data_IF_476404021476
#
_entry.id   IF_476404021476
#
_cell.length_a   1.000
_cell.length_b   1.000
_cell.length_c   1.000
_cell.angle_alpha   90.00
_cell.angle_beta   90.00
_cell.angle_gamma   90.00
#
_symmetry.space_group_name_H-M   'P 1'
#
loop_
_entity.id
_entity.type
_entity.pdbx_description
1 polymer ?
2 non-polymer ?
3 water ?
#
# COMPACT_ATOMS: atom_id res chain seq x y z
N UNK A 2 -21.75 15.29 -5.40
CA UNK A 2 -20.65 15.29 -6.38
C UNK A 2 -21.18 15.39 -7.80
N UNK A 3 -20.41 15.99 -8.71
CA UNK A 3 -20.91 16.09 -10.09
C UNK A 3 -21.05 14.68 -10.66
N UNK A 4 -22.06 14.49 -11.51
CA UNK A 4 -22.29 13.20 -12.11
C UNK A 4 -21.09 12.75 -12.96
N UNK A 5 -20.44 13.68 -13.63
CA UNK A 5 -19.28 13.36 -14.43
C UNK A 5 -18.13 14.37 -14.25
N UNK A 6 -16.91 13.89 -14.51
CA UNK A 6 -15.69 14.68 -14.39
C UNK A 6 -14.69 14.22 -15.44
N UNK A 7 -13.99 15.17 -16.05
CA UNK A 7 -12.97 14.88 -17.05
C UNK A 7 -11.89 15.95 -16.91
N UNK A 8 -10.83 15.62 -16.17
CA UNK A 8 -9.77 16.58 -15.94
C UNK A 8 -9.05 17.05 -17.22
N UNK A 9 -9.31 16.40 -18.34
CA UNK A 9 -8.70 16.83 -19.60
C UNK A 9 -9.34 18.16 -20.01
N UNK A 10 -10.60 18.36 -19.62
CA UNK A 10 -11.31 19.59 -19.95
C UNK A 10 -10.77 20.79 -19.17
N UNK A 11 -10.05 20.53 -18.09
CA UNK A 11 -9.50 21.60 -17.28
C UNK A 11 -8.02 21.78 -17.60
N UNK A 12 -7.59 21.14 -18.69
CA UNK A 12 -6.20 21.23 -19.11
C UNK A 12 -5.20 20.73 -18.07
N UNK A 13 -5.58 19.71 -17.30
CA UNK A 13 -4.68 19.19 -16.26
C UNK A 13 -4.07 17.83 -16.60
N UNK A 14 -4.19 17.41 -17.85
CA UNK A 14 -3.67 16.11 -18.28
C UNK A 14 -2.73 16.26 -19.47
N UNK A 15 -1.48 15.84 -19.31
CA UNK A 15 -0.51 15.93 -20.40
C UNK A 15 -0.87 14.85 -21.42
N UNK A 16 -0.16 14.84 -22.55
CA UNK A 16 -0.47 13.85 -23.57
C UNK A 16 -0.04 12.45 -23.16
N UNK A 17 -0.73 11.47 -23.71
CA UNK A 17 -0.46 10.07 -23.43
C UNK A 17 0.97 9.69 -23.81
N UNK A 18 1.64 8.95 -22.92
CA UNK A 18 3.01 8.51 -23.11
C UNK A 18 3.07 7.03 -23.51
N UNK A 19 4.21 6.62 -24.06
CA UNK A 19 4.44 5.25 -24.51
C UNK A 19 5.64 4.67 -23.74
N UNK A 20 5.37 3.76 -22.80
CA UNK A 20 6.43 3.19 -21.99
C UNK A 20 7.35 2.18 -22.69
N UNK A 21 6.91 1.66 -23.83
CA UNK A 21 7.73 0.70 -24.56
C UNK A 21 7.90 -0.60 -23.80
N UNK A 22 9.05 -1.26 -23.95
CA UNK A 22 9.31 -2.50 -23.24
C UNK A 22 9.85 -2.36 -21.83
N UNK A 23 9.74 -1.17 -21.28
CA UNK A 23 10.20 -0.90 -19.93
C UNK A 23 8.97 -0.82 -19.00
N UNK A 24 8.92 -1.67 -17.99
CA UNK A 24 7.79 -1.66 -17.07
C UNK A 24 7.80 -0.46 -16.16
N UNK A 25 7.54 0.72 -16.72
CA UNK A 25 7.54 1.95 -15.95
C UNK A 25 6.15 2.54 -15.77
N UNK A 26 5.12 1.70 -15.88
CA UNK A 26 3.74 2.17 -15.73
C UNK A 26 3.56 2.95 -14.42
N UNK A 27 4.15 2.43 -13.35
CA UNK A 27 4.05 3.08 -12.04
C UNK A 27 4.62 4.50 -12.07
N UNK A 28 5.71 4.68 -12.81
CA UNK A 28 6.33 5.99 -12.92
C UNK A 28 5.46 6.96 -13.73
N UNK A 29 4.84 6.46 -14.79
CA UNK A 29 3.97 7.31 -15.60
C UNK A 29 2.71 7.66 -14.82
N UNK A 30 2.22 6.71 -14.02
CA UNK A 30 1.04 6.98 -13.23
C UNK A 30 1.35 8.08 -12.23
N UNK A 31 2.48 7.96 -11.54
CA UNK A 31 2.89 8.94 -10.54
C UNK A 31 3.07 10.34 -11.12
N UNK A 32 3.84 10.47 -12.19
CA UNK A 32 4.05 11.81 -12.76
C UNK A 32 2.73 12.40 -13.26
N UNK A 33 1.88 11.56 -13.85
CA UNK A 33 0.60 12.03 -14.35
C UNK A 33 -0.23 12.66 -13.24
N UNK A 34 -0.22 12.03 -12.07
CA UNK A 34 -0.98 12.54 -10.94
C UNK A 34 -0.42 13.87 -10.48
N UNK A 35 0.91 13.97 -10.41
CA UNK A 35 1.55 15.21 -9.97
C UNK A 35 1.39 16.31 -11.02
N UNK A 36 1.39 15.94 -12.30
CA UNK A 36 1.25 16.90 -13.40
C UNK A 36 -0.04 17.72 -13.24
N UNK A 37 -1.12 17.06 -12.84
CA UNK A 37 -2.39 17.73 -12.64
C UNK A 37 -2.29 18.74 -11.50
N UNK A 38 -1.70 18.32 -10.39
CA UNK A 38 -1.52 19.19 -9.23
C UNK A 38 -0.67 20.40 -9.60
N UNK A 39 0.43 20.17 -10.32
CA UNK A 39 1.30 21.26 -10.73
C UNK A 39 0.50 22.29 -11.53
N UNK A 40 -0.36 21.79 -12.42
CA UNK A 40 -1.20 22.66 -13.24
C UNK A 40 -2.15 23.47 -12.38
N UNK A 41 -2.74 22.82 -11.38
CA UNK A 41 -3.67 23.50 -10.48
C UNK A 41 -2.98 24.56 -9.62
N UNK A 42 -1.73 24.30 -9.24
CA UNK A 42 -0.99 25.22 -8.38
C UNK A 42 -0.28 26.37 -9.10
N UNK A 43 0.30 26.10 -10.26
CA UNK A 43 1.04 27.12 -10.99
C UNK A 43 0.36 27.60 -12.27
N UNK A 44 -0.58 26.80 -12.79
CA UNK A 44 -1.28 27.19 -14.00
C UNK A 44 -0.57 26.70 -15.27
N UNK A 45 0.58 26.06 -15.11
CA UNK A 45 1.34 25.54 -16.26
C UNK A 45 1.26 24.01 -16.35
N UNK A 46 0.93 23.50 -17.53
CA UNK A 46 0.86 22.07 -17.73
C UNK A 46 2.21 21.59 -18.27
N UNK A 47 2.89 20.76 -17.49
CA UNK A 47 4.23 20.27 -17.88
C UNK A 47 4.41 18.77 -17.66
N UNK A 48 4.90 18.08 -18.67
CA UNK A 48 5.15 16.65 -18.53
C UNK A 48 6.34 16.50 -17.60
N UNK A 49 6.23 15.63 -16.61
CA UNK A 49 7.32 15.40 -15.68
C UNK A 49 8.08 14.14 -16.07
N UNK A 50 9.32 14.02 -15.60
CA UNK A 50 10.19 12.89 -15.95
C UNK A 50 9.94 11.54 -15.31
N UNK A 51 9.36 10.64 -16.09
CA UNK A 51 9.10 9.28 -15.63
C UNK A 51 10.47 8.59 -15.50
N UNK A 52 11.39 8.97 -16.38
CA UNK A 52 12.74 8.40 -16.35
C UNK A 52 13.42 8.75 -15.03
N UNK A 53 13.15 9.96 -14.55
CA UNK A 53 13.73 10.42 -13.28
C UNK A 53 13.40 9.41 -12.17
N UNK A 54 12.14 8.97 -12.15
CA UNK A 54 11.70 8.01 -11.14
C UNK A 54 12.31 6.65 -11.37
N UNK A 55 12.33 6.20 -12.63
CA UNK A 55 12.90 4.91 -12.98
C UNK A 55 14.34 4.77 -12.52
N UNK A 56 15.15 5.81 -12.80
CA UNK A 56 16.56 5.82 -12.45
C UNK A 56 16.87 6.14 -11.00
N UNK A 57 16.02 6.93 -10.35
CA UNK A 57 16.29 7.36 -8.98
C UNK A 57 15.42 6.82 -7.83
N UNK A 58 14.13 6.62 -8.06
CA UNK A 58 13.25 6.08 -7.02
C UNK A 58 13.44 4.57 -7.15
N UNK A 59 14.58 4.09 -6.65
CA UNK A 59 14.91 2.68 -6.80
C UNK A 59 14.81 1.80 -5.55
N UNK A 60 15.88 1.07 -5.26
CA UNK A 60 15.91 0.16 -4.12
C UNK A 60 15.36 0.73 -2.82
N UNK A 61 15.88 1.88 -2.43
CA UNK A 61 15.45 2.52 -1.19
C UNK A 61 13.94 2.71 -1.12
N UNK A 62 13.28 2.76 -2.27
CA UNK A 62 11.84 2.94 -2.31
C UNK A 62 11.08 1.68 -2.69
N UNK A 63 11.79 0.55 -2.69
CA UNK A 63 11.17 -0.72 -3.03
C UNK A 63 10.75 -0.86 -4.49
N UNK A 64 11.37 -0.06 -5.37
CA UNK A 64 11.06 -0.12 -6.80
C UNK A 64 12.20 -0.75 -7.58
N UNK A 65 11.87 -1.32 -8.74
CA UNK A 65 12.85 -1.99 -9.59
C UNK A 65 12.90 -1.44 -11.02
N UNK A 66 12.76 -0.13 -11.15
CA UNK A 66 12.81 0.49 -12.47
C UNK A 66 11.92 -0.11 -13.55
N UNK A 67 12.55 -0.57 -14.62
CA UNK A 67 11.83 -1.17 -15.75
C UNK A 67 11.18 -2.50 -15.39
N UNK A 68 11.37 -2.94 -14.14
CA UNK A 68 10.77 -4.18 -13.69
C UNK A 68 9.67 -3.95 -12.66
N UNK A 69 9.15 -2.72 -12.60
CA UNK A 69 8.07 -2.43 -11.69
C UNK A 69 8.37 -1.55 -10.48
N UNK A 70 7.32 -0.97 -9.91
CA UNK A 70 7.45 -0.10 -8.76
C UNK A 70 6.11 0.33 -8.20
N UNK A 71 6.13 1.18 -7.17
CA UNK A 71 4.92 1.69 -6.52
C UNK A 71 4.74 3.17 -6.80
N UNK A 72 3.49 3.61 -6.96
CA UNK A 72 3.22 5.02 -7.18
C UNK A 72 3.40 5.81 -5.88
N UNK A 73 3.03 5.21 -4.75
CA UNK A 73 3.17 5.87 -3.45
C UNK A 73 4.63 6.14 -3.07
N UNK A 74 5.49 5.15 -3.25
CA UNK A 74 6.89 5.33 -2.90
C UNK A 74 7.56 6.27 -3.89
N UNK A 75 6.99 6.35 -5.10
CA UNK A 75 7.53 7.26 -6.11
C UNK A 75 7.25 8.67 -5.59
N UNK A 76 6.05 8.86 -5.04
CA UNK A 76 5.68 10.16 -4.49
C UNK A 76 6.62 10.51 -3.35
N UNK A 77 6.88 9.56 -2.45
CA UNK A 77 7.77 9.83 -1.31
C UNK A 77 9.18 10.19 -1.77
N UNK A 78 9.62 9.58 -2.87
CA UNK A 78 10.95 9.89 -3.42
C UNK A 78 10.97 11.37 -3.78
N UNK A 79 9.94 11.82 -4.48
CA UNK A 79 9.85 13.23 -4.88
C UNK A 79 9.88 14.14 -3.65
N UNK A 80 9.18 13.74 -2.59
CA UNK A 80 9.17 14.52 -1.36
C UNK A 80 10.58 14.55 -0.75
N UNK A 81 11.19 13.37 -0.59
CA UNK A 81 12.54 13.23 -0.01
C UNK A 81 13.58 13.96 -0.85
N UNK A 82 13.46 13.83 -2.16
CA UNK A 82 14.40 14.42 -3.10
C UNK A 82 14.18 15.93 -3.25
N UNK A 83 13.02 16.41 -2.78
CA UNK A 83 12.66 17.82 -2.87
C UNK A 83 12.44 18.29 -4.31
N UNK A 84 12.09 17.35 -5.18
CA UNK A 84 11.84 17.72 -6.57
C UNK A 84 11.89 16.59 -7.56
N UNK A 85 11.45 16.90 -8.78
CA UNK A 85 11.46 15.95 -9.88
C UNK A 85 11.66 16.78 -11.15
N UNK A 86 12.51 16.28 -12.05
CA UNK A 86 12.79 17.01 -13.29
C UNK A 86 11.69 16.87 -14.33
N UNK A 87 11.67 17.81 -15.27
CA UNK A 87 10.68 17.80 -16.33
C UNK A 87 11.07 16.70 -17.30
N UNK A 88 10.08 16.20 -18.03
CA UNK A 88 10.31 15.16 -19.02
C UNK A 88 11.31 15.65 -20.08
N UNK A 89 11.16 16.91 -20.49
CA UNK A 89 12.04 17.49 -21.50
C UNK A 89 13.51 17.51 -21.11
N UNK A 90 13.79 17.77 -19.84
CA UNK A 90 15.16 17.84 -19.35
C UNK A 90 15.74 16.47 -19.02
N UNK A 91 14.88 15.52 -18.71
CA UNK A 91 15.30 14.17 -18.34
C UNK A 91 14.37 13.22 -19.11
N UNK A 92 14.57 13.12 -20.45
CA UNK A 92 13.79 12.27 -21.35
C UNK A 92 13.73 10.78 -21.08
N UNK A 93 12.59 10.19 -21.45
CA UNK A 93 12.34 8.77 -21.26
C UNK A 93 13.05 7.88 -22.29
N UNK A 94 13.88 6.96 -21.80
CA UNK A 94 14.63 6.08 -22.67
C UNK A 94 14.18 4.62 -22.62
N UNK A 95 13.15 4.35 -21.83
CA UNK A 95 12.62 2.99 -21.71
C UNK A 95 13.67 1.97 -21.27
N UNK A 96 14.57 2.39 -20.38
CA UNK A 96 15.59 1.49 -19.87
C UNK A 96 16.13 2.01 -18.54
N UNK A 97 16.70 1.12 -17.75
CA UNK A 97 17.28 1.50 -16.46
C UNK A 97 18.58 2.24 -16.70
N UNK A 98 18.73 3.38 -16.04
CA UNK A 98 19.93 4.21 -16.17
C UNK A 98 20.38 4.66 -14.79
N UNK A 99 21.59 5.19 -14.71
CA UNK A 99 22.11 5.70 -13.44
C UNK A 99 21.29 6.96 -13.12
N UNK A 100 21.07 7.24 -11.84
CA UNK A 100 20.30 8.42 -11.47
C UNK A 100 20.99 9.71 -11.90
N UNK A 101 20.30 10.49 -12.72
CA UNK A 101 20.86 11.74 -13.24
C UNK A 101 20.06 12.97 -12.83
N UNK A 102 19.39 12.90 -11.70
CA UNK A 102 18.61 14.05 -11.23
C UNK A 102 19.47 15.29 -11.01
N UNK A 103 18.93 16.44 -11.39
CA UNK A 103 19.63 17.71 -11.22
C UNK A 103 18.57 18.76 -10.90
N UNK A 104 18.67 19.37 -9.73
CA UNK A 104 17.72 20.37 -9.30
C UNK A 104 17.58 21.55 -10.27
N UNK A 105 18.58 21.78 -11.11
CA UNK A 105 18.49 22.90 -12.04
C UNK A 105 17.42 22.64 -13.09
N UNK A 106 16.94 21.39 -13.18
CA UNK A 106 15.91 21.03 -14.14
C UNK A 106 14.60 20.70 -13.42
N UNK A 107 14.54 20.97 -12.12
CA UNK A 107 13.36 20.71 -11.31
C UNK A 107 12.14 21.37 -11.93
N UNK A 108 11.04 20.63 -12.06
CA UNK A 108 9.83 21.20 -12.64
C UNK A 108 8.65 21.10 -11.69
N UNK A 109 8.81 20.33 -10.62
CA UNK A 109 7.75 20.17 -9.64
C UNK A 109 8.27 19.62 -8.33
N UNK A 110 7.49 19.81 -7.27
CA UNK A 110 7.81 19.32 -5.94
C UNK A 110 6.58 18.60 -5.43
N UNK A 111 6.71 17.95 -4.27
CA UNK A 111 5.62 17.24 -3.64
C UNK A 111 5.81 17.37 -2.14
N UNK A 112 4.73 17.62 -1.42
CA UNK A 112 4.82 17.78 0.03
C UNK A 112 4.24 16.60 0.78
N UNK A 113 3.35 15.85 0.12
CA UNK A 113 2.71 14.69 0.75
C UNK A 113 1.84 13.95 -0.25
N UNK A 114 1.40 12.76 0.14
CA UNK A 114 0.52 11.95 -0.71
C UNK A 114 -0.49 11.28 0.19
N UNK A 115 -1.62 10.88 -0.40
CA UNK A 115 -2.68 10.24 0.36
C UNK A 115 -3.12 8.96 -0.32
N UNK A 116 -3.25 7.91 0.48
CA UNK A 116 -3.70 6.61 -0.02
C UNK A 116 -5.15 6.44 0.43
N UNK A 117 -6.05 6.26 -0.54
CA UNK A 117 -7.47 6.09 -0.23
C UNK A 117 -7.75 4.71 0.34
N UNK A 118 -8.87 4.57 1.09
CA UNK A 118 -9.25 3.28 1.68
C UNK A 118 -9.53 2.24 0.61
N UNK A 119 -9.11 1.01 0.86
CA UNK A 119 -9.28 -0.11 -0.07
C UNK A 119 -10.67 -0.35 -0.64
N UNK A 120 -10.75 -0.37 -1.97
CA UNK A 120 -11.97 -0.64 -2.70
C UNK A 120 -13.20 0.24 -2.56
N UNK A 121 -13.06 1.41 -1.96
CA UNK A 121 -14.22 2.28 -1.81
C UNK A 121 -14.34 3.20 -3.03
N UNK A 122 -15.14 2.76 -4.01
CA UNK A 122 -15.28 3.54 -5.25
C UNK A 122 -15.91 4.92 -5.05
N UNK A 123 -16.80 5.03 -4.07
CA UNK A 123 -17.42 6.31 -3.79
C UNK A 123 -16.36 7.28 -3.26
N UNK A 124 -15.44 6.77 -2.46
CA UNK A 124 -14.36 7.61 -1.92
C UNK A 124 -13.43 8.04 -3.06
N UNK A 125 -13.19 7.13 -4.00
CA UNK A 125 -12.36 7.44 -5.15
C UNK A 125 -13.03 8.52 -5.99
N UNK A 126 -14.34 8.41 -6.15
CA UNK A 126 -15.10 9.39 -6.92
C UNK A 126 -14.95 10.77 -6.29
N UNK A 127 -15.05 10.83 -4.97
CA UNK A 127 -14.91 12.10 -4.28
C UNK A 127 -13.54 12.72 -4.50
N UNK A 128 -12.50 11.89 -4.43
CA UNK A 128 -11.14 12.36 -4.63
C UNK A 128 -10.94 12.90 -6.04
N UNK A 129 -11.39 12.14 -7.03
CA UNK A 129 -11.26 12.55 -8.42
C UNK A 129 -11.98 13.87 -8.65
N UNK A 130 -13.15 14.02 -8.02
CA UNK A 130 -13.95 15.24 -8.18
C UNK A 130 -13.38 16.45 -7.47
N UNK A 131 -12.95 16.26 -6.22
CA UNK A 131 -12.44 17.37 -5.44
C UNK A 131 -10.93 17.57 -5.32
N UNK A 132 -10.15 16.55 -5.70
CA UNK A 132 -8.69 16.67 -5.58
C UNK A 132 -7.97 16.70 -6.92
N UNK A 133 -8.36 15.78 -7.82
CA UNK A 133 -7.73 15.72 -9.13
C UNK A 133 -7.47 14.28 -9.53
N UNK A 134 -6.74 14.04 -10.63
CA UNK A 134 -6.43 12.69 -11.10
C UNK A 134 -5.81 11.85 -10.00
N UNK A 135 -6.17 10.57 -9.98
CA UNK A 135 -5.68 9.65 -8.95
C UNK A 135 -4.96 8.42 -9.51
N UNK A 136 -3.77 8.15 -8.98
CA UNK A 136 -3.01 6.99 -9.42
C UNK A 136 -3.69 5.76 -8.84
N UNK A 137 -3.80 4.70 -9.66
CA UNK A 137 -4.42 3.47 -9.18
C UNK A 137 -3.78 2.26 -9.82
N UNK A 138 -4.08 1.09 -9.27
CA UNK A 138 -3.56 -0.14 -9.82
C UNK A 138 -4.75 -0.90 -10.36
N UNK A 139 -4.61 -1.53 -11.52
CA UNK A 139 -5.71 -2.31 -12.08
C UNK A 139 -5.17 -3.65 -12.54
N UNK A 140 -6.06 -4.63 -12.65
CA UNK A 140 -5.66 -5.95 -13.12
C UNK A 140 -5.75 -5.88 -14.64
N UNK A 141 -4.60 -5.80 -15.31
CA UNK A 141 -4.59 -5.70 -16.75
C UNK A 141 -3.93 -6.91 -17.41
N UNK A 142 -4.06 -8.07 -16.78
CA UNK A 142 -3.46 -9.31 -17.26
C UNK A 142 -4.30 -10.04 -18.32
N UNK A 143 -5.55 -9.64 -18.47
CA UNK A 143 -6.44 -10.32 -19.40
C UNK A 143 -6.39 -9.83 -20.86
N UNK A 144 -6.36 -10.78 -21.81
CA UNK A 144 -6.30 -10.51 -23.25
C UNK A 144 -7.24 -9.39 -23.70
N UNK A 145 -8.44 -9.35 -23.13
CA UNK A 145 -9.42 -8.33 -23.48
C UNK A 145 -8.93 -6.91 -23.20
N UNK A 146 -8.12 -6.74 -22.16
CA UNK A 146 -7.62 -5.40 -21.84
C UNK A 146 -6.79 -4.87 -23.01
N UNK A 147 -5.80 -5.66 -23.42
CA UNK A 147 -4.90 -5.30 -24.52
C UNK A 147 -5.67 -4.97 -25.81
N UNK A 148 -6.76 -5.69 -26.03
CA UNK A 148 -7.58 -5.52 -27.23
C UNK A 148 -8.67 -4.48 -27.13
N UNK A 149 -8.76 -3.81 -25.98
CA UNK A 149 -9.80 -2.82 -25.80
C UNK A 149 -9.74 -1.69 -26.81
N UNK A 150 -10.89 -1.39 -27.42
CA UNK A 150 -10.94 -0.34 -28.44
C UNK A 150 -11.92 0.79 -28.09
N UNK A 151 -13.06 0.45 -27.50
CA UNK A 151 -14.01 1.50 -27.15
C UNK A 151 -15.13 1.01 -26.23
N UNK A 152 -15.99 1.93 -25.82
CA UNK A 152 -17.10 1.58 -24.94
C UNK A 152 -16.65 1.52 -23.49
N UNK A 153 -17.38 0.77 -22.66
CA UNK A 153 -17.03 0.62 -21.26
C UNK A 153 -16.50 -0.79 -21.01
N UNK A 154 -15.24 -0.86 -20.61
CA UNK A 154 -14.57 -2.13 -20.36
C UNK A 154 -15.10 -2.89 -19.16
N UNK A 155 -15.53 -4.12 -19.40
CA UNK A 155 -16.01 -5.01 -18.36
C UNK A 155 -15.52 -6.40 -18.69
N UNK A 156 -14.71 -6.97 -17.80
CA UNK A 156 -14.16 -8.30 -18.01
C UNK A 156 -14.53 -9.23 -16.85
N UNK A 157 -15.39 -10.22 -17.13
CA UNK A 157 -15.84 -11.19 -16.12
C UNK A 157 -14.68 -11.85 -15.40
N UNK A 158 -13.57 -12.06 -16.09
CA UNK A 158 -12.40 -12.70 -15.50
C UNK A 158 -11.45 -11.77 -14.75
N UNK A 159 -11.80 -10.50 -14.60
CA UNK A 159 -10.93 -9.59 -13.87
C UNK A 159 -10.91 -9.96 -12.40
N UNK A 160 -9.87 -9.52 -11.70
CA UNK A 160 -9.74 -9.79 -10.28
C UNK A 160 -9.33 -8.51 -9.57
N UNK A 161 -9.17 -8.59 -8.25
CA UNK A 161 -8.74 -7.42 -7.47
C UNK A 161 -7.23 -7.48 -7.23
N UNK A 162 -6.55 -8.39 -7.92
CA UNK A 162 -5.10 -8.51 -7.81
C UNK A 162 -4.52 -7.59 -8.87
N UNK A 163 -4.22 -6.35 -8.49
CA UNK A 163 -3.70 -5.37 -9.42
C UNK A 163 -2.26 -5.64 -9.83
N UNK A 164 -1.86 -5.16 -11.00
CA UNK A 164 -0.51 -5.41 -11.49
C UNK A 164 -0.05 -4.33 -12.47
N UNK A 165 -0.96 -3.41 -12.80
CA UNK A 165 -0.64 -2.35 -13.74
C UNK A 165 -1.00 -0.97 -13.19
N UNK A 166 -0.03 -0.07 -13.16
CA UNK A 166 -0.25 1.28 -12.65
C UNK A 166 -0.75 2.24 -13.71
N UNK A 167 -1.89 2.86 -13.45
CA UNK A 167 -2.48 3.80 -14.40
C UNK A 167 -3.01 5.03 -13.68
N UNK A 168 -3.68 5.91 -14.41
CA UNK A 168 -4.20 7.13 -13.83
C UNK A 168 -5.68 7.39 -14.13
N UNK A 169 -6.48 7.57 -13.09
CA UNK A 169 -7.90 7.87 -13.25
C UNK A 169 -8.01 9.39 -13.40
N UNK A 170 -8.41 9.85 -14.58
CA UNK A 170 -8.52 11.28 -14.83
C UNK A 170 -9.96 11.77 -14.91
N UNK A 171 -10.90 10.91 -14.54
CA UNK A 171 -12.30 11.30 -14.59
C UNK A 171 -13.26 10.13 -14.45
N UNK A 172 -14.55 10.43 -14.57
CA UNK A 172 -15.56 9.40 -14.46
C UNK A 172 -16.85 9.93 -15.05
N UNK A 173 -17.79 9.02 -15.32
CA UNK A 173 -19.06 9.41 -15.89
C UNK A 173 -19.86 8.18 -16.25
N UNK A 174 -20.70 8.31 -17.28
CA UNK A 174 -21.53 7.20 -17.74
C UNK A 174 -21.70 7.28 -19.24
N UNK A 175 -21.64 6.12 -19.89
CA UNK A 175 -21.80 6.05 -21.33
C UNK A 175 -22.86 5.01 -21.64
N UNK A 176 -24.01 5.46 -22.15
CA UNK A 176 -25.12 4.60 -22.51
C UNK A 176 -25.59 3.69 -21.40
N UNK A 177 -25.85 4.29 -20.23
CA UNK A 177 -26.32 3.50 -19.10
C UNK A 177 -25.23 2.71 -18.40
N UNK A 178 -23.97 2.98 -18.72
CA UNK A 178 -22.87 2.26 -18.10
C UNK A 178 -21.90 3.22 -17.41
N UNK A 179 -21.78 3.11 -16.10
CA UNK A 179 -20.88 3.98 -15.36
C UNK A 179 -19.45 3.53 -15.59
N UNK A 180 -18.52 4.48 -15.64
CA UNK A 180 -17.12 4.15 -15.89
C UNK A 180 -16.15 5.13 -15.24
N UNK A 181 -14.88 4.71 -15.21
CA UNK A 181 -13.78 5.52 -14.70
C UNK A 181 -12.98 5.81 -15.96
N UNK A 182 -12.57 7.07 -16.15
CA UNK A 182 -11.76 7.44 -17.32
C UNK A 182 -10.30 7.22 -16.95
N UNK A 183 -9.69 6.24 -17.60
CA UNK A 183 -8.30 5.88 -17.30
C UNK A 183 -7.26 6.22 -18.37
N UNK A 184 -6.21 6.91 -17.95
CA UNK A 184 -5.11 7.26 -18.84
C UNK A 184 -4.07 6.15 -18.69
N UNK A 185 -3.74 5.48 -19.80
CA UNK A 185 -2.77 4.41 -19.77
C UNK A 185 -1.44 4.96 -20.29
N UNK A 186 -0.39 4.13 -20.28
CA UNK A 186 0.91 4.56 -20.78
C UNK A 186 1.45 3.62 -21.85
N UNK A 187 0.57 3.21 -22.76
CA UNK A 187 0.98 2.32 -23.85
C UNK A 187 0.85 3.06 -25.18
N UNK A 188 1.01 4.38 -25.15
CA UNK A 188 0.90 5.17 -26.37
C UNK A 188 -0.51 5.52 -26.79
N UNK A 189 -0.64 6.50 -27.69
CA UNK A 189 -1.95 6.94 -28.16
C UNK A 189 -2.71 5.92 -29.03
N UNK A 190 -2.09 4.80 -29.36
CA UNK A 190 -2.74 3.80 -30.19
C UNK A 190 -3.51 2.75 -29.39
N UNK A 191 -3.31 2.74 -28.08
CA UNK A 191 -4.02 1.80 -27.23
C UNK A 191 -5.40 2.37 -26.89
N UNK A 192 -6.42 1.51 -26.93
CA UNK A 192 -7.78 1.93 -26.60
C UNK A 192 -8.25 3.18 -27.34
N UNK A 193 -8.94 4.07 -26.64
CA UNK A 193 -9.41 5.32 -27.24
C UNK A 193 -8.33 6.36 -27.09
N UNK A 194 -7.38 6.33 -28.03
CA UNK A 194 -6.26 7.26 -28.03
C UNK A 194 -5.50 7.31 -26.70
N UNK A 195 -5.15 6.12 -26.21
CA UNK A 195 -4.40 6.02 -24.98
C UNK A 195 -5.23 5.87 -23.72
N UNK A 196 -6.53 6.08 -23.84
CA UNK A 196 -7.44 5.98 -22.70
C UNK A 196 -8.35 4.77 -22.75
N UNK A 197 -8.84 4.38 -21.58
CA UNK A 197 -9.78 3.27 -21.48
C UNK A 197 -10.81 3.60 -20.40
N UNK A 198 -12.08 3.41 -20.76
CA UNK A 198 -13.18 3.64 -19.83
C UNK A 198 -13.47 2.29 -19.17
N UNK A 199 -13.20 2.19 -17.88
CA UNK A 199 -13.40 0.95 -17.14
C UNK A 199 -14.65 0.98 -16.24
N UNK A 200 -15.34 -0.15 -16.17
CA UNK A 200 -16.57 -0.25 -15.38
C UNK A 200 -16.43 0.33 -13.98
N UNK A 201 -17.37 1.19 -13.62
CA UNK A 201 -17.43 1.85 -12.32
C UNK A 201 -18.63 1.36 -11.52
N UNK A 202 -18.44 1.22 -10.22
CA UNK A 202 -19.49 0.74 -9.32
C UNK A 202 -19.96 -0.65 -9.70
N UNK A 203 -19.02 -1.49 -10.10
CA UNK A 203 -19.30 -2.87 -10.46
C UNK A 203 -18.44 -3.78 -9.60
N UNK A 204 -18.53 -3.59 -8.29
CA UNK A 204 -17.77 -4.42 -7.36
C UNK A 204 -16.26 -4.27 -7.48
N UNK A 205 -15.77 -3.03 -7.52
CA UNK A 205 -14.34 -2.77 -7.62
C UNK A 205 -13.73 -3.58 -8.75
N UNK A 206 -14.33 -3.44 -9.94
CA UNK A 206 -13.90 -4.17 -11.13
C UNK A 206 -12.42 -4.00 -11.46
N UNK A 207 -11.74 -5.13 -11.65
CA UNK A 207 -10.32 -5.14 -11.95
C UNK A 207 -9.51 -4.44 -10.85
N UNK A 208 -10.11 -4.33 -9.66
CA UNK A 208 -9.44 -3.71 -8.53
C UNK A 208 -9.04 -2.26 -8.70
N UNK A 209 -9.76 -1.54 -9.56
CA UNK A 209 -9.45 -0.15 -9.82
C UNK A 209 -9.46 0.76 -8.60
N UNK A 210 -10.26 0.43 -7.58
CA UNK A 210 -10.31 1.25 -6.37
C UNK A 210 -9.56 0.58 -5.22
N UNK A 211 -8.84 -0.50 -5.51
CA UNK A 211 -8.09 -1.23 -4.48
C UNK A 211 -7.02 -0.36 -3.81
N UNK A 212 -6.14 0.22 -4.60
CA UNK A 212 -5.05 1.03 -4.06
C UNK A 212 -4.86 2.38 -4.75
N UNK A 213 -5.77 3.34 -4.49
CA UNK A 213 -5.68 4.66 -5.09
C UNK A 213 -4.84 5.60 -4.22
N UNK A 214 -4.10 6.50 -4.86
CA UNK A 214 -3.29 7.47 -4.13
C UNK A 214 -3.08 8.71 -4.99
N UNK A 215 -2.98 9.87 -4.35
CA UNK A 215 -2.74 11.11 -5.08
C UNK A 215 -1.79 11.99 -4.28
N UNK A 216 -0.96 12.77 -4.97
CA UNK A 216 0.01 13.66 -4.32
C UNK A 216 -0.52 15.08 -4.22
N UNK A 217 0.15 15.90 -3.41
CA UNK A 217 -0.21 17.29 -3.26
C UNK A 217 1.07 18.10 -3.24
N UNK A 218 0.96 19.37 -3.63
CA UNK A 218 2.11 20.27 -3.68
C UNK A 218 2.00 21.33 -2.60
N UNK B 1 7.39 15.79 22.71
CA UNK B 1 8.53 14.92 23.13
C UNK B 1 8.07 13.48 23.34
N UNK B 2 8.52 12.58 22.46
CA UNK B 2 8.14 11.19 22.55
C UNK B 2 9.00 10.42 23.57
N UNK B 3 8.45 9.37 24.19
CA UNK B 3 9.19 8.58 25.17
C UNK B 3 10.41 7.93 24.50
N UNK B 4 11.47 7.68 25.27
CA UNK B 4 12.68 7.06 24.74
C UNK B 4 12.47 5.59 24.38
N UNK B 5 11.62 4.92 25.15
CA UNK B 5 11.30 3.52 24.93
C UNK B 5 9.82 3.29 25.20
N UNK B 6 9.24 2.32 24.49
CA UNK B 6 7.84 1.96 24.64
C UNK B 6 7.70 0.44 24.48
N UNK B 7 6.85 -0.19 25.28
CA UNK B 7 6.63 -1.63 25.20
C UNK B 7 5.16 -1.88 25.55
N UNK B 8 4.31 -1.98 24.53
CA UNK B 8 2.88 -2.19 24.76
C UNK B 8 2.52 -3.42 25.56
N UNK B 9 3.44 -4.37 25.66
CA UNK B 9 3.16 -5.58 26.44
C UNK B 9 2.97 -5.17 27.90
N UNK B 10 3.69 -4.13 28.32
CA UNK B 10 3.59 -3.63 29.69
C UNK B 10 2.20 -3.03 29.95
N UNK B 11 1.52 -2.62 28.88
CA UNK B 11 0.20 -2.03 29.02
C UNK B 11 -0.93 -3.03 28.84
N UNK B 12 -0.58 -4.31 28.80
CA UNK B 12 -1.57 -5.36 28.64
C UNK B 12 -2.33 -5.32 27.33
N UNK B 13 -1.71 -4.79 26.29
CA UNK B 13 -2.35 -4.66 24.98
C UNK B 13 -1.84 -5.63 23.92
N UNK B 14 -1.11 -6.67 24.35
CA UNK B 14 -0.57 -7.64 23.41
C UNK B 14 -0.85 -9.08 23.87
N UNK B 15 -1.49 -9.86 23.01
CA UNK B 15 -1.83 -11.25 23.32
C UNK B 15 -0.63 -12.19 23.21
N UNK B 16 -0.85 -13.47 23.51
CA UNK B 16 0.25 -14.43 23.45
C UNK B 16 0.68 -14.60 21.99
N UNK B 17 1.96 -14.95 21.79
CA UNK B 17 2.50 -15.15 20.45
C UNK B 17 1.81 -16.34 19.81
N UNK B 18 1.51 -16.22 18.52
CA UNK B 18 0.86 -17.29 17.78
C UNK B 18 1.86 -17.99 16.86
N UNK B 19 1.47 -19.18 16.39
CA UNK B 19 2.30 -19.99 15.50
C UNK B 19 1.49 -20.24 14.23
N UNK B 20 1.90 -19.62 13.13
CA UNK B 20 1.19 -19.76 11.87
C UNK B 20 1.41 -21.09 11.16
N UNK B 21 2.49 -21.79 11.49
CA UNK B 21 2.75 -23.06 10.84
C UNK B 21 3.12 -22.92 9.37
N UNK B 22 2.70 -23.88 8.56
CA UNK B 22 3.00 -23.88 7.13
C UNK B 22 2.07 -23.00 6.31
N UNK B 23 1.20 -22.27 6.98
CA UNK B 23 0.24 -21.40 6.31
C UNK B 23 0.78 -19.96 6.33
N UNK B 24 0.94 -19.37 5.14
CA UNK B 24 1.46 -18.02 5.06
C UNK B 24 0.45 -16.97 5.49
N UNK B 25 0.07 -17.01 6.76
CA UNK B 25 -0.92 -16.08 7.29
C UNK B 25 -0.31 -14.95 8.13
N UNK B 26 0.97 -14.67 7.92
CA UNK B 26 1.65 -13.62 8.67
C UNK B 26 0.85 -12.31 8.63
N UNK B 27 0.32 -11.98 7.46
CA UNK B 27 -0.46 -10.76 7.28
C UNK B 27 -1.68 -10.72 8.19
N UNK B 28 -2.36 -11.86 8.32
CA UNK B 28 -3.55 -11.94 9.17
C UNK B 28 -3.21 -11.77 10.64
N UNK B 29 -2.14 -12.42 11.09
CA UNK B 29 -1.73 -12.33 12.48
C UNK B 29 -1.30 -10.89 12.80
N UNK B 30 -0.65 -10.25 11.85
CA UNK B 30 -0.20 -8.88 12.02
C UNK B 30 -1.41 -7.97 12.18
N UNK B 31 -2.45 -8.21 11.38
CA UNK B 31 -3.66 -7.40 11.42
C UNK B 31 -4.46 -7.57 12.72
N UNK B 32 -4.68 -8.82 13.14
CA UNK B 32 -5.43 -9.03 14.36
C UNK B 32 -4.63 -8.50 15.54
N UNK B 33 -3.31 -8.61 15.45
CA UNK B 33 -2.46 -8.12 16.52
C UNK B 33 -2.62 -6.63 16.74
N UNK B 34 -2.67 -5.86 15.66
CA UNK B 34 -2.84 -4.42 15.78
C UNK B 34 -4.21 -4.08 16.33
N UNK B 35 -5.24 -4.79 15.86
CA UNK B 35 -6.60 -4.52 16.31
C UNK B 35 -6.84 -4.97 17.76
N UNK B 36 -6.15 -6.03 18.17
CA UNK B 36 -6.29 -6.54 19.52
C UNK B 36 -5.91 -5.45 20.53
N UNK B 37 -4.86 -4.69 20.21
CA UNK B 37 -4.43 -3.62 21.11
C UNK B 37 -5.49 -2.52 21.16
N UNK B 38 -6.08 -2.21 20.02
CA UNK B 38 -7.11 -1.18 19.98
C UNK B 38 -8.36 -1.63 20.73
N UNK B 39 -8.68 -2.93 20.65
CA UNK B 39 -9.85 -3.46 21.36
C UNK B 39 -9.63 -3.30 22.87
N UNK B 40 -8.42 -3.61 23.32
CA UNK B 40 -8.05 -3.48 24.73
C UNK B 40 -8.17 -2.04 25.18
N UNK B 41 -7.58 -1.12 24.41
CA UNK B 41 -7.62 0.29 24.75
C UNK B 41 -9.05 0.80 24.82
N UNK B 42 -9.93 0.25 23.99
CA UNK B 42 -11.31 0.69 23.97
C UNK B 42 -12.22 0.02 25.00
N UNK B 43 -12.06 -1.28 25.19
CA UNK B 43 -12.93 -2.00 26.12
C UNK B 43 -12.29 -2.48 27.42
N UNK B 44 -10.97 -2.40 27.52
CA UNK B 44 -10.31 -2.86 28.72
C UNK B 44 -10.16 -4.37 28.72
N UNK B 45 -10.53 -5.01 27.62
CA UNK B 45 -10.44 -6.45 27.52
C UNK B 45 -9.39 -6.86 26.49
N UNK B 46 -8.52 -7.80 26.86
CA UNK B 46 -7.51 -8.29 25.94
C UNK B 46 -7.99 -9.62 25.36
N UNK B 47 -8.30 -9.62 24.07
CA UNK B 47 -8.81 -10.82 23.40
C UNK B 47 -8.13 -11.14 22.08
N UNK B 48 -7.66 -12.38 21.93
CA UNK B 48 -7.04 -12.78 20.68
C UNK B 48 -8.13 -12.85 19.62
N UNK B 49 -7.93 -12.18 18.49
CA UNK B 49 -8.91 -12.18 17.41
C UNK B 49 -8.59 -13.25 16.37
N UNK B 50 -9.61 -13.69 15.63
CA UNK B 50 -9.44 -14.75 14.64
C UNK B 50 -8.65 -14.46 13.36
N UNK B 51 -7.42 -14.95 13.33
CA UNK B 51 -6.58 -14.77 12.14
C UNK B 51 -7.18 -15.66 11.03
N UNK B 52 -7.74 -16.79 11.42
CA UNK B 52 -8.35 -17.72 10.47
C UNK B 52 -9.51 -17.03 9.75
N UNK B 53 -10.30 -16.28 10.52
CA UNK B 53 -11.44 -15.53 9.99
C UNK B 53 -10.95 -14.71 8.78
N UNK B 54 -9.77 -14.11 8.90
CA UNK B 54 -9.21 -13.31 7.82
C UNK B 54 -8.73 -14.16 6.65
N UNK B 55 -8.03 -15.24 6.97
CA UNK B 55 -7.51 -16.16 5.95
C UNK B 55 -8.64 -16.70 5.08
N UNK B 56 -9.74 -17.06 5.73
CA UNK B 56 -10.89 -17.64 5.05
C UNK B 56 -11.84 -16.64 4.39
N UNK B 57 -11.97 -15.43 4.95
CA UNK B 57 -12.92 -14.45 4.41
C UNK B 57 -12.37 -13.20 3.73
N UNK B 58 -11.22 -12.70 4.18
CA UNK B 58 -10.62 -11.53 3.55
C UNK B 58 -9.79 -12.12 2.42
N UNK B 59 -10.49 -12.54 1.37
CA UNK B 59 -9.87 -13.21 0.24
C UNK B 59 -9.73 -12.42 -1.07
N UNK B 60 -10.06 -13.07 -2.19
CA UNK B 60 -9.94 -12.47 -3.52
C UNK B 60 -10.41 -11.02 -3.65
N UNK B 61 -11.59 -10.71 -3.13
CA UNK B 61 -12.10 -9.34 -3.22
C UNK B 61 -11.17 -8.34 -2.53
N UNK B 62 -10.33 -8.84 -1.65
CA UNK B 62 -9.38 -7.99 -0.93
C UNK B 62 -7.94 -8.20 -1.39
N UNK B 63 -7.78 -8.80 -2.56
CA UNK B 63 -6.45 -9.04 -3.10
C UNK B 63 -5.59 -9.97 -2.27
N UNK B 64 -6.22 -10.77 -1.42
CA UNK B 64 -5.48 -11.69 -0.57
C UNK B 64 -5.58 -13.13 -1.06
N UNK B 65 -4.60 -13.95 -0.67
CA UNK B 65 -4.55 -15.35 -1.09
C UNK B 65 -4.41 -16.31 0.09
N UNK B 66 -5.09 -16.00 1.19
CA UNK B 66 -5.05 -16.85 2.37
C UNK B 66 -3.68 -17.32 2.82
N UNK B 67 -3.48 -18.64 2.79
CA UNK B 67 -2.19 -19.22 3.21
C UNK B 67 -1.07 -18.92 2.24
N UNK B 68 -1.38 -18.21 1.16
CA UNK B 68 -0.36 -17.84 0.20
C UNK B 68 -0.03 -16.35 0.29
N UNK B 69 -0.53 -15.70 1.34
CA UNK B 69 -0.23 -14.28 1.52
C UNK B 69 -1.38 -13.31 1.42
N UNK B 70 -1.14 -12.09 1.92
CA UNK B 70 -2.16 -11.05 1.90
C UNK B 70 -1.65 -9.71 2.43
N UNK B 71 -2.54 -8.73 2.47
CA UNK B 71 -2.20 -7.38 2.95
C UNK B 71 -2.85 -7.10 4.30
N UNK B 72 -2.16 -6.38 5.18
CA UNK B 72 -2.76 -6.05 6.46
C UNK B 72 -3.81 -4.97 6.27
N UNK B 73 -3.56 -4.03 5.35
CA UNK B 73 -4.52 -2.95 5.13
C UNK B 73 -5.84 -3.49 4.59
N UNK B 74 -5.79 -4.41 3.62
CA UNK B 74 -7.03 -4.95 3.07
C UNK B 74 -7.73 -5.83 4.09
N UNK B 75 -6.97 -6.39 5.02
CA UNK B 75 -7.56 -7.21 6.08
C UNK B 75 -8.38 -6.25 6.94
N UNK B 76 -7.82 -5.07 7.22
CA UNK B 76 -8.55 -4.09 8.03
C UNK B 76 -9.84 -3.71 7.31
N UNK B 77 -9.75 -3.39 6.01
CA UNK B 77 -10.94 -2.98 5.26
C UNK B 77 -12.01 -4.06 5.28
N UNK B 78 -11.60 -5.32 5.21
CA UNK B 78 -12.56 -6.43 5.25
C UNK B 78 -13.32 -6.36 6.56
N UNK B 79 -12.60 -6.16 7.66
CA UNK B 79 -13.23 -6.08 8.98
C UNK B 79 -14.25 -4.95 8.99
N UNK B 80 -13.88 -3.81 8.42
CA UNK B 80 -14.78 -2.66 8.35
C UNK B 80 -16.02 -3.03 7.53
N UNK B 81 -15.80 -3.49 6.30
CA UNK B 81 -16.90 -3.89 5.41
C UNK B 81 -17.80 -4.96 6.03
N UNK B 82 -17.16 -5.95 6.65
CA UNK B 82 -17.86 -7.08 7.26
C UNK B 82 -18.57 -6.67 8.55
N UNK B 83 -18.19 -5.51 9.07
CA UNK B 83 -18.75 -4.99 10.32
C UNK B 83 -18.41 -5.89 11.49
N UNK B 84 -17.24 -6.52 11.43
CA UNK B 84 -16.82 -7.38 12.52
C UNK B 84 -15.82 -8.47 12.19
N UNK B 85 -15.22 -9.01 13.25
CA UNK B 85 -14.27 -10.10 13.13
C UNK B 85 -14.51 -10.97 14.36
N UNK B 86 -14.51 -12.28 14.20
CA UNK B 86 -14.76 -13.17 15.33
C UNK B 86 -13.55 -13.36 16.24
N UNK B 87 -13.80 -13.86 17.44
CA UNK B 87 -12.74 -14.12 18.41
C UNK B 87 -11.98 -15.35 17.93
N UNK B 88 -10.72 -15.47 18.35
CA UNK B 88 -9.89 -16.61 17.98
C UNK B 88 -10.51 -17.87 18.60
N UNK B 89 -11.01 -17.75 19.83
CA UNK B 89 -11.61 -18.89 20.52
C UNK B 89 -12.79 -19.48 19.76
N UNK B 90 -13.62 -18.62 19.17
CA UNK B 90 -14.80 -19.05 18.42
C UNK B 90 -14.50 -19.52 16.99
N UNK B 91 -13.43 -18.99 16.41
CA UNK B 91 -13.03 -19.29 15.03
C UNK B 91 -11.52 -19.56 15.10
N UNK B 92 -11.13 -20.73 15.63
CA UNK B 92 -9.73 -21.16 15.79
C UNK B 92 -8.89 -21.28 14.51
N UNK B 93 -7.58 -21.09 14.67
CA UNK B 93 -6.63 -21.16 13.57
C UNK B 93 -6.26 -22.60 13.24
N UNK B 94 -6.43 -22.98 11.98
CA UNK B 94 -6.13 -24.34 11.53
C UNK B 94 -4.94 -24.42 10.56
N UNK B 95 -4.35 -23.28 10.24
CA UNK B 95 -3.21 -23.22 9.32
C UNK B 95 -3.52 -23.85 7.97
N UNK B 96 -4.66 -23.47 7.39
CA UNK B 96 -5.06 -23.94 6.07
C UNK B 96 -6.21 -23.09 5.57
N UNK B 97 -6.43 -23.11 4.26
CA UNK B 97 -7.50 -22.34 3.65
C UNK B 97 -8.83 -23.05 3.81
N UNK B 98 -9.82 -22.33 4.33
CA UNK B 98 -11.15 -22.89 4.54
C UNK B 98 -12.19 -21.98 3.92
N UNK B 99 -13.42 -22.46 3.84
CA UNK B 99 -14.52 -21.66 3.31
C UNK B 99 -14.81 -20.68 4.44
N UNK B 100 -15.15 -19.45 4.08
CA UNK B 100 -15.47 -18.44 5.09
C UNK B 100 -16.56 -18.91 6.04
N UNK B 101 -16.28 -18.85 7.34
CA UNK B 101 -17.25 -19.26 8.34
C UNK B 101 -17.55 -18.15 9.34
N UNK B 102 -17.45 -16.91 8.91
CA UNK B 102 -17.73 -15.80 9.81
C UNK B 102 -19.16 -15.88 10.30
N UNK B 103 -19.36 -15.52 11.56
CA UNK B 103 -20.69 -15.50 12.15
C UNK B 103 -20.70 -14.33 13.12
N UNK B 104 -21.65 -13.42 12.94
CA UNK B 104 -21.76 -12.24 13.79
C UNK B 104 -21.99 -12.54 15.27
N UNK B 105 -22.49 -13.73 15.59
CA UNK B 105 -22.75 -14.06 16.99
C UNK B 105 -21.44 -14.32 17.74
N UNK B 106 -20.35 -14.45 16.98
CA UNK B 106 -19.03 -14.67 17.59
C UNK B 106 -18.13 -13.46 17.39
N UNK B 107 -18.72 -12.32 17.04
CA UNK B 107 -17.94 -11.11 16.82
C UNK B 107 -17.30 -10.66 18.14
N UNK B 108 -16.05 -10.24 18.08
CA UNK B 108 -15.35 -9.80 19.27
C UNK B 108 -14.73 -8.42 19.06
N UNK B 109 -14.80 -7.93 17.84
CA UNK B 109 -14.23 -6.63 17.53
C UNK B 109 -14.78 -6.06 16.23
N UNK B 110 -14.66 -4.76 16.09
CA UNK B 110 -15.07 -4.05 14.90
C UNK B 110 -13.93 -3.10 14.55
N UNK B 111 -14.00 -2.50 13.37
CA UNK B 111 -12.98 -1.56 12.93
C UNK B 111 -13.72 -0.47 12.15
N UNK B 112 -13.38 0.78 12.40
CA UNK B 112 -14.05 1.89 11.74
C UNK B 112 -13.20 2.49 10.62
N UNK B 113 -11.88 2.28 10.70
CA UNK B 113 -10.97 2.79 9.71
C UNK B 113 -9.54 2.36 10.02
N UNK B 114 -8.62 2.68 9.10
CA UNK B 114 -7.22 2.36 9.30
C UNK B 114 -6.38 3.47 8.70
N UNK B 115 -5.14 3.58 9.17
CA UNK B 115 -4.24 4.61 8.68
C UNK B 115 -2.91 4.06 8.19
N UNK B 116 -2.49 4.48 7.01
CA UNK B 116 -1.23 4.04 6.44
C UNK B 116 -0.24 5.19 6.59
N UNK B 117 0.86 4.93 7.29
CA UNK B 117 1.90 5.94 7.52
C UNK B 117 2.75 6.16 6.27
N UNK B 118 3.31 7.37 6.12
CA UNK B 118 4.15 7.71 4.95
C UNK B 118 5.35 6.77 4.86
N UNK B 119 5.68 6.38 3.63
CA UNK B 119 6.79 5.46 3.35
C UNK B 119 8.14 5.83 3.94
N UNK B 120 8.76 4.84 4.59
CA UNK B 120 10.09 4.99 5.17
C UNK B 120 10.37 5.99 6.26
N UNK B 121 9.35 6.57 6.89
CA UNK B 121 9.60 7.54 7.94
C UNK B 121 9.61 6.90 9.34
N UNK B 122 10.79 6.55 9.83
CA UNK B 122 10.88 5.93 11.14
C UNK B 122 10.46 6.85 12.28
N UNK B 123 10.64 8.15 12.10
CA UNK B 123 10.24 9.14 13.11
C UNK B 123 8.72 9.16 13.26
N UNK B 124 8.01 9.07 12.13
CA UNK B 124 6.55 9.07 12.14
C UNK B 124 6.08 7.75 12.76
N UNK B 125 6.76 6.66 12.41
CA UNK B 125 6.41 5.35 12.95
C UNK B 125 6.54 5.37 14.47
N UNK B 126 7.66 5.91 14.94
CA UNK B 126 7.93 6.00 16.37
C UNK B 126 6.79 6.75 17.07
N UNK B 127 6.35 7.85 16.46
CA UNK B 127 5.27 8.64 17.02
C UNK B 127 3.97 7.85 17.12
N UNK B 128 3.68 7.04 16.10
CA UNK B 128 2.48 6.22 16.09
C UNK B 128 2.53 5.14 17.17
N UNK B 129 3.66 4.45 17.26
CA UNK B 129 3.81 3.40 18.26
C UNK B 129 3.66 3.98 19.67
N UNK B 130 4.15 5.20 19.86
CA UNK B 130 4.05 5.83 21.18
C UNK B 130 2.65 6.37 21.49
N UNK B 131 2.01 7.01 20.52
CA UNK B 131 0.69 7.61 20.75
C UNK B 131 -0.56 6.84 20.31
N UNK B 132 -0.43 5.96 19.33
CA UNK B 132 -1.59 5.20 18.85
C UNK B 132 -1.65 3.78 19.37
N UNK B 133 -0.53 3.06 19.26
CA UNK B 133 -0.48 1.68 19.72
C UNK B 133 0.36 0.84 18.77
N UNK B 134 0.30 -0.49 18.89
CA UNK B 134 1.08 -1.34 17.98
C UNK B 134 0.74 -1.03 16.54
N UNK B 135 1.73 -1.15 15.65
CA UNK B 135 1.53 -0.86 14.23
C UNK B 135 1.91 -2.05 13.36
N UNK B 136 1.05 -2.39 12.41
CA UNK B 136 1.35 -3.48 11.51
C UNK B 136 2.39 -3.01 10.50
N UNK B 137 3.39 -3.83 10.21
CA UNK B 137 4.41 -3.46 9.25
C UNK B 137 4.87 -4.65 8.43
N UNK B 138 5.46 -4.36 7.29
CA UNK B 138 6.01 -5.41 6.43
C UNK B 138 7.51 -5.29 6.54
N UNK B 139 8.22 -6.40 6.53
CA UNK B 139 9.68 -6.38 6.59
C UNK B 139 10.24 -7.39 5.61
N UNK B 140 11.53 -7.25 5.31
CA UNK B 140 12.19 -8.18 4.42
C UNK B 140 12.82 -9.22 5.35
N UNK B 141 12.19 -10.39 5.41
CA UNK B 141 12.64 -11.48 6.26
C UNK B 141 13.18 -12.63 5.43
N UNK B 142 13.52 -12.33 4.18
CA UNK B 142 14.05 -13.34 3.26
C UNK B 142 15.55 -13.54 3.36
N UNK B 143 16.06 -13.65 4.58
CA UNK B 143 17.48 -13.85 4.76
C UNK B 143 17.67 -14.88 5.86
N UNK B 144 18.68 -15.74 5.72
CA UNK B 144 18.95 -16.78 6.71
C UNK B 144 19.02 -16.23 8.12
N UNK B 145 19.78 -15.17 8.30
CA UNK B 145 19.97 -14.54 9.61
C UNK B 145 18.66 -14.25 10.37
N UNK B 146 17.58 -14.04 9.63
CA UNK B 146 16.29 -13.74 10.24
C UNK B 146 15.70 -14.98 10.91
N UNK B 147 15.85 -16.14 10.26
CA UNK B 147 15.34 -17.39 10.81
C UNK B 147 16.21 -17.84 11.99
N UNK B 148 17.48 -17.45 11.94
CA UNK B 148 18.42 -17.81 12.99
C UNK B 148 18.54 -16.84 14.16
N UNK B 149 17.86 -15.69 14.08
CA UNK B 149 17.92 -14.71 15.14
C UNK B 149 17.59 -15.33 16.50
N UNK B 150 18.39 -15.00 17.51
CA UNK B 150 18.18 -15.52 18.86
C UNK B 150 18.03 -14.41 19.89
N UNK B 151 18.87 -13.38 19.80
CA UNK B 151 18.83 -12.28 20.76
C UNK B 151 19.57 -11.05 20.28
N UNK B 152 19.44 -9.96 21.02
CA UNK B 152 20.11 -8.72 20.67
C UNK B 152 19.37 -7.96 19.59
N UNK B 153 20.00 -6.96 19.03
CA UNK B 153 19.39 -6.16 17.99
C UNK B 153 19.79 -6.72 16.64
N UNK B 154 18.78 -7.14 15.88
CA UNK B 154 18.97 -7.72 14.55
C UNK B 154 19.36 -6.69 13.51
N UNK B 155 20.47 -6.93 12.83
CA UNK B 155 20.94 -6.07 11.77
C UNK B 155 21.53 -6.99 10.70
N UNK B 156 21.01 -6.88 9.48
CA UNK B 156 21.44 -7.70 8.36
C UNK B 156 21.91 -6.81 7.22
N UNK B 157 23.24 -6.80 6.95
CA UNK B 157 23.81 -5.98 5.88
C UNK B 157 23.13 -6.19 4.53
N UNK B 158 22.61 -7.39 4.31
CA UNK B 158 21.96 -7.69 3.04
C UNK B 158 20.45 -7.45 3.03
N UNK B 159 19.91 -6.84 4.08
CA UNK B 159 18.46 -6.59 4.06
C UNK B 159 18.13 -5.53 3.01
N UNK B 160 16.92 -5.59 2.49
CA UNK B 160 16.48 -4.63 1.50
C UNK B 160 15.17 -3.99 1.94
N UNK B 161 14.67 -3.04 1.17
CA UNK B 161 13.40 -2.41 1.52
C UNK B 161 12.26 -3.14 0.81
N UNK B 162 12.56 -4.31 0.25
CA UNK B 162 11.55 -5.12 -0.41
C UNK B 162 10.96 -6.02 0.67
N UNK B 163 9.82 -5.61 1.22
CA UNK B 163 9.18 -6.38 2.28
C UNK B 163 8.37 -7.56 1.77
N UNK B 164 8.29 -8.61 2.58
CA UNK B 164 7.59 -9.83 2.17
C UNK B 164 6.98 -10.56 3.39
N UNK B 165 7.22 -10.03 4.58
CA UNK B 165 6.72 -10.66 5.80
C UNK B 165 6.00 -9.66 6.69
N UNK B 166 4.74 -9.94 7.00
CA UNK B 166 3.97 -9.05 7.85
C UNK B 166 4.10 -9.36 9.33
N UNK B 167 4.50 -8.35 10.11
CA UNK B 167 4.67 -8.52 11.55
C UNK B 167 4.05 -7.34 12.30
N UNK B 168 4.27 -7.29 13.61
CA UNK B 168 3.69 -6.23 14.44
C UNK B 168 4.70 -5.52 15.34
N UNK B 169 4.79 -4.20 15.20
CA UNK B 169 5.69 -3.41 16.04
C UNK B 169 4.94 -3.10 17.32
N UNK B 170 5.37 -3.67 18.44
CA UNK B 170 4.71 -3.43 19.72
C UNK B 170 5.53 -2.55 20.66
N UNK B 171 6.59 -1.95 20.15
CA UNK B 171 7.40 -1.08 20.97
C UNK B 171 8.70 -0.72 20.31
N UNK B 172 9.55 -0.02 21.06
CA UNK B 172 10.86 0.40 20.57
C UNK B 172 11.71 0.80 21.76
N UNK B 173 13.02 0.84 21.55
CA UNK B 173 13.91 1.21 22.63
C UNK B 173 15.37 1.16 22.19
N UNK B 174 16.26 0.97 23.14
CA UNK B 174 17.67 0.88 22.83
C UNK B 174 18.33 -0.16 23.73
N UNK B 175 19.22 -0.93 23.15
CA UNK B 175 19.94 -1.96 23.88
C UNK B 175 21.36 -1.45 23.93
N UNK B 176 21.56 -0.43 24.78
CA UNK B 176 22.85 0.25 24.94
C UNK B 176 22.78 1.44 24.00
N UNK B 177 23.46 1.35 22.87
CA UNK B 177 23.43 2.43 21.91
C UNK B 177 22.63 1.99 20.69
N UNK B 178 22.40 0.69 20.58
CA UNK B 178 21.67 0.12 19.47
C UNK B 178 20.16 0.27 19.60
N UNK B 179 19.62 1.24 18.88
CA UNK B 179 18.18 1.49 18.89
C UNK B 179 17.50 0.34 18.15
N UNK B 180 16.29 -0.01 18.58
CA UNK B 180 15.57 -1.11 17.94
C UNK B 180 14.06 -0.92 17.92
N UNK B 181 13.39 -1.75 17.12
CA UNK B 181 11.93 -1.78 17.03
C UNK B 181 11.58 -3.12 17.68
N UNK B 182 10.65 -3.13 18.63
CA UNK B 182 10.26 -4.38 19.27
C UNK B 182 9.19 -5.02 18.40
N UNK B 183 9.54 -6.12 17.74
CA UNK B 183 8.63 -6.82 16.82
C UNK B 183 8.05 -8.14 17.29
N UNK B 184 6.73 -8.26 17.21
CA UNK B 184 6.03 -9.49 17.56
C UNK B 184 5.89 -10.25 16.25
N UNK B 185 6.43 -11.47 16.18
CA UNK B 185 6.34 -12.28 14.97
C UNK B 185 5.25 -13.33 15.21
N UNK B 186 4.91 -14.08 14.17
CA UNK B 186 3.89 -15.11 14.31
C UNK B 186 4.45 -16.49 13.97
N UNK B 187 5.67 -16.75 14.44
CA UNK B 187 6.33 -18.02 14.21
C UNK B 187 6.47 -18.84 15.49
N UNK B 188 5.58 -18.62 16.46
CA UNK B 188 5.62 -19.39 17.70
C UNK B 188 6.60 -18.87 18.75
N UNK B 189 6.56 -19.43 19.96
CA UNK B 189 7.47 -19.00 21.01
C UNK B 189 8.91 -19.47 20.84
N UNK B 190 9.13 -20.42 19.93
CA UNK B 190 10.47 -20.93 19.66
C UNK B 190 11.34 -19.88 18.98
N UNK B 191 10.71 -19.03 18.17
CA UNK B 191 11.43 -18.01 17.43
C UNK B 191 12.02 -16.86 18.23
N UNK B 192 13.27 -16.52 17.88
CA UNK B 192 13.97 -15.42 18.51
C UNK B 192 13.82 -15.33 20.02
N UNK B 193 13.41 -14.17 20.50
CA UNK B 193 13.24 -13.96 21.92
C UNK B 193 11.80 -14.26 22.34
N UNK B 194 11.52 -15.55 22.45
CA UNK B 194 10.20 -16.03 22.85
C UNK B 194 9.08 -15.43 21.99
N UNK B 195 9.30 -15.45 20.68
CA UNK B 195 8.32 -14.96 19.74
C UNK B 195 8.60 -13.57 19.18
N UNK B 196 9.51 -12.85 19.83
CA UNK B 196 9.84 -11.49 19.40
C UNK B 196 11.23 -11.35 18.79
N UNK B 197 11.43 -10.23 18.10
CA UNK B 197 12.71 -9.90 17.51
C UNK B 197 12.89 -8.39 17.54
N UNK B 198 14.03 -7.95 18.08
CA UNK B 198 14.32 -6.54 18.13
C UNK B 198 15.11 -6.19 16.88
N UNK B 199 14.49 -5.40 16.00
CA UNK B 199 15.10 -5.02 14.73
C UNK B 199 15.67 -3.61 14.72
N UNK B 200 16.83 -3.47 14.09
CA UNK B 200 17.53 -2.18 13.99
C UNK B 200 16.62 -1.02 13.65
N UNK B 201 16.71 0.03 14.47
CA UNK B 201 15.90 1.24 14.30
C UNK B 201 16.79 2.43 13.93
N UNK B 202 16.27 3.31 13.10
CA UNK B 202 17.02 4.48 12.66
C UNK B 202 18.33 4.07 12.00
N UNK B 203 18.27 3.02 11.19
CA UNK B 203 19.42 2.53 10.45
C UNK B 203 18.99 2.44 8.99
N UNK B 204 18.56 3.58 8.44
CA UNK B 204 18.13 3.64 7.06
C UNK B 204 16.94 2.76 6.69
N UNK B 205 15.92 2.78 7.53
CA UNK B 205 14.73 1.97 7.27
C UNK B 205 15.15 0.53 7.00
N UNK B 206 15.90 -0.02 7.96
CA UNK B 206 16.43 -1.38 7.86
C UNK B 206 15.37 -2.44 7.59
N UNK B 207 15.60 -3.23 6.56
CA UNK B 207 14.67 -4.29 6.16
C UNK B 207 13.29 -3.72 5.81
N UNK B 208 13.23 -2.43 5.53
CA UNK B 208 11.98 -1.80 5.16
C UNK B 208 10.90 -1.79 6.25
N UNK B 209 11.31 -1.91 7.51
CA UNK B 209 10.36 -1.95 8.61
C UNK B 209 9.39 -0.75 8.61
N UNK B 210 9.87 0.41 8.18
CA UNK B 210 9.02 1.60 8.13
C UNK B 210 8.48 1.88 6.73
N UNK B 211 8.64 0.92 5.82
CA UNK B 211 8.16 1.10 4.45
C UNK B 211 6.64 1.22 4.37
N UNK B 212 5.92 0.24 4.91
CA UNK B 212 4.46 0.29 4.85
C UNK B 212 3.77 -0.01 6.17
N UNK B 213 3.78 0.96 7.09
CA UNK B 213 3.16 0.81 8.40
C UNK B 213 1.67 1.17 8.34
N UNK B 214 0.86 0.50 9.15
CA UNK B 214 -0.56 0.80 9.17
C UNK B 214 -1.17 0.32 10.47
N UNK B 215 -2.17 1.05 10.95
CA UNK B 215 -2.84 0.68 12.17
C UNK B 215 -4.32 0.99 12.08
N UNK B 216 -5.16 0.15 12.69
CA UNK B 216 -6.61 0.33 12.69
C UNK B 216 -7.09 1.07 13.92
N UNK B 217 -8.35 1.49 13.89
CA UNK B 217 -8.94 2.17 15.03
C UNK B 217 -10.37 1.67 15.13
N UNK B 218 -10.91 1.70 16.33
CA UNK B 218 -12.29 1.24 16.54
C UNK B 218 -13.20 2.43 16.83
X LIG C 1 3.71 -5.24 -8.73
X LIG C 1 4.62 -4.14 -9.38
X LIG C 1 3.98 -2.79 -9.54
X LIG C 1 5.91 -3.94 -8.62
X LIG C 1 3.22 -4.86 -7.52
X LIG C 1 2.64 -5.51 -9.53
X LIG C 1 4.37 -6.43 -8.57
X LIG C 1 3.11 -2.52 -10.74
X LIG C 1 3.96 -2.33 -11.89
X LIG C 1 2.18 -1.30 -10.50
X LIG C 1 0.91 -1.51 -9.25
X LIG C 1 1.76 -1.37 -7.65
X LIG C 1 3.60 -2.80 -13.07
X LIG C 1 5.02 -1.71 -11.78
X LIG C 1 4.33 -2.65 -14.30
X LIG C 1 4.60 -1.23 -16.29
X LIG C 1 4.25 -4.00 -15.05
X LIG C 1 5.49 -3.65 -14.57
X LIG C 1 7.15 -4.46 -9.15
X LIG C 1 8.38 -4.29 -8.46
X LIG C 1 8.41 -3.59 -7.21
X LIG C 1 7.21 -3.07 -6.65
X LIG C 1 5.96 -3.24 -7.35
X LIG C 1 9.58 -3.45 -6.56
X LIG C 1 0.92 -1.73 -6.47
X LIG C 1 0.29 -0.69 -5.69
X LIG C 1 -0.50 -1.02 -4.56
X LIG C 1 -0.68 -2.39 -4.17
X LIG C 1 -0.06 -3.43 -4.94
X LIG C 1 0.74 -3.11 -6.08
X LIG C 1 0.27 -2.95 -9.35
X LIG C 1 -0.20 -0.39 -9.38
X LIG C 1 3.96 -1.55 -15.23
X LIG D 1 3.60 -10.08 -0.71
X LIG D 1 2.57 -10.88 0.17
X LIG D 1 2.28 -10.29 1.52
X LIG D 1 1.25 -11.09 -0.52
X LIG D 1 4.78 -9.88 -0.04
X LIG D 1 3.88 -10.75 -1.87
X LIG D 1 3.12 -8.83 -1.08
X LIG D 1 3.13 -10.66 2.70
X LIG D 1 2.75 -11.98 3.14
X LIG D 1 3.02 -9.61 3.84
X LIG D 1 3.57 -7.93 3.47
X LIG D 1 2.24 -7.17 2.51
X LIG D 1 3.69 -12.86 3.50
X LIG D 1 1.55 -12.28 3.20
X LIG D 1 3.47 -14.17 4.00
X LIG D 1 3.18 -15.46 6.06
X LIG D 1 4.46 -15.12 3.29
X LIG D 1 3.14 -15.29 2.97
X LIG D 1 0.94 -12.37 -1.13
X LIG D 1 -0.31 -12.60 -1.78
X LIG D 1 -1.29 -11.55 -1.86
X LIG D 1 -1.01 -10.28 -1.26
X LIG D 1 0.23 -10.05 -0.60
X LIG D 1 -2.48 -11.77 -2.47
X LIG D 1 2.58 -5.84 1.94
X LIG D 1 2.18 -4.63 2.62
X LIG D 1 2.50 -3.36 2.09
X LIG D 1 3.22 -3.25 0.86
X LIG D 1 3.63 -4.43 0.17
X LIG D 1 3.32 -5.72 0.71
X LIG D 1 4.87 -7.99 2.56
X LIG D 1 3.85 -7.11 4.78
X LIG D 1 3.56 -14.41 5.48
#
# INVERSE_FOLDING_TARGET
ILPDSVDWREKGCVTEVKYQGSCGACWAFSAVGALEAQLKLKTGKLVSLSAQNLVDCSTEKYGNKGCNGGFMTTAFQYIIDNKGIDSDASYPYKAMDQKCQYDSKYRAATCSKYTELPYGREDVLKEAVANKGPVSVGVDARHPSFFLYRSGVYYEPSCTQNVNHGVLVVGYGDLNGKEYWLVKNSWGHNFGEEGYIRMARNKGNHCGIASFPSYPEIGHHHHHH
ILPDSVDWREKGCVTEVKYQGSCGACWAFSAVGALEAQLKLKTGKLVSLSAQNLVDCSTEKYGNKGCNGGFMTTAFQYIIDNKGIDSDASYPYKAMDQKCQYDSKYRAATCSKYTELPYGREDVLKEAVANKGPVSVGVDARHPSFFLYRSGVYYEPSCTQNVNHGVLVVGYGDLNGKEYWLVKNSWGHNFGEEGYIRMARNKGNHCGIASFPSYPEIGHHHHHH
CRV C1 C2 N3 C4 F5 F6 F7 C8 C9 C10 S11 C12 N13 O14 C15 N17 C18 C19 C20 C21 C22 C23 C24 O25 C26 C27 C28 C29 C30 C31 O32 O33 C16
CRV C1 C2 N3 C4 F5 F6 F7 C8 C9 C10 S11 C12 N13 O14 C15 N17 C18 C19 C20 C21 C22 C23 C24 O25 C26 C27 C28 C29 C30 C31 O32 O33 C16
#
